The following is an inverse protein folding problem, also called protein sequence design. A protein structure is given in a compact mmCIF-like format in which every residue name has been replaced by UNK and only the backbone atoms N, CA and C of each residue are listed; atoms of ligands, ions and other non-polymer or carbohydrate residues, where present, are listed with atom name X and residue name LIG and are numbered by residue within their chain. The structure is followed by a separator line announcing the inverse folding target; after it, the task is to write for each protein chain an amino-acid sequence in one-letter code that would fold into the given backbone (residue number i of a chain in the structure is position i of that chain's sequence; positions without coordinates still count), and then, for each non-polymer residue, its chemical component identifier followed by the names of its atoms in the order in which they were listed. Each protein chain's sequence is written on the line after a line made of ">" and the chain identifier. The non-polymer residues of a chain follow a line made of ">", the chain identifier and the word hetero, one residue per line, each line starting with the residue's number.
data_IF_600031756485
#
_entry.id   IF_600031756485
#
_cell.length_a   1.000
_cell.length_b   1.000
_cell.length_c   1.000
_cell.angle_alpha   90.00
_cell.angle_beta   90.00
_cell.angle_gamma   90.00
#
_symmetry.space_group_name_H-M   'P 1'
#
loop_
_entity.id
_entity.type
_entity.pdbx_description
1 polymer ?
#
# COMPACT_ATOMS: atom_id res chain seq x y z
N UNK A 1 63.70 9.01 41.01
CA UNK A 1 62.43 8.76 41.48
C UNK A 1 61.44 9.76 40.82
N UNK A 2 60.55 9.36 39.66
CA UNK A 2 59.31 10.61 39.22
C UNK A 2 58.41 9.24 38.87
N UNK A 3 57.43 9.27 39.66
CA UNK A 3 56.45 8.38 39.41
C UNK A 3 55.08 9.57 39.03
N UNK A 4 54.92 9.78 37.80
CA UNK A 4 53.62 10.38 37.85
C UNK A 4 53.32 10.71 36.66
N UNK A 5 53.10 9.06 35.29
CA UNK A 5 52.58 10.14 34.16
C UNK A 5 52.30 8.65 33.27
N UNK A 6 50.97 8.30 34.15
CA UNK A 6 50.23 6.82 34.18
C UNK A 6 48.99 7.05 34.43
N UNK A 7 48.14 7.83 34.35
CA UNK A 7 46.74 7.46 34.31
C UNK A 7 45.94 8.54 33.68
N UNK A 8 45.75 8.56 32.58
CA UNK A 8 44.65 9.48 31.85
C UNK A 8 44.29 8.54 30.67
N UNK A 9 44.42 7.28 30.11
CA UNK A 9 44.16 6.29 29.25
C UNK A 9 42.89 5.81 29.47
N UNK A 10 42.36 6.02 28.56
CA UNK A 10 40.74 4.99 28.46
C UNK A 10 39.22 5.21 29.19
N UNK A 11 38.59 6.47 29.24
CA UNK A 11 36.69 6.36 28.92
C UNK A 11 36.40 7.45 27.43
N UNK A 12 36.57 6.73 26.79
CA UNK A 12 36.06 7.20 25.71
C UNK A 12 34.55 6.61 25.71
N UNK A 13 33.53 7.71 25.79
CA UNK A 13 32.03 7.80 25.93
C UNK A 13 31.73 6.84 24.99
N UNK A 14 31.09 5.48 25.14
CA UNK A 14 30.45 4.94 24.12
C UNK A 14 29.34 5.53 23.48
N UNK A 15 29.56 6.68 22.59
CA UNK A 15 28.64 7.75 21.55
C UNK A 15 28.59 5.98 20.54
N UNK A 16 27.52 5.30 20.97
CA UNK A 16 26.37 4.56 20.28
C UNK A 16 25.82 5.05 19.03
N UNK A 17 26.89 4.87 17.61
CA UNK A 17 27.27 5.18 16.65
C UNK A 17 25.64 4.92 15.87
N UNK A 18 24.98 6.03 15.66
CA UNK A 18 23.51 6.22 15.20
C UNK A 18 23.15 4.76 14.06
N UNK A 19 22.84 3.81 14.71
CA UNK A 19 22.88 2.85 13.53
C UNK A 19 22.67 2.79 12.43
N UNK A 20 23.51 2.81 11.22
CA UNK A 20 23.18 3.18 9.60
C UNK A 20 21.91 2.22 9.61
N UNK A 21 21.61 3.26 8.69
CA UNK A 21 20.10 1.95 7.97
C UNK A 21 20.39 1.35 7.09
N UNK A 22 20.06 -0.23 7.41
CA UNK A 22 20.59 -1.06 6.52
C UNK A 22 19.77 -1.34 5.52
N UNK A 23 20.87 -1.24 4.23
CA UNK A 23 20.55 -1.33 2.71
C UNK A 23 20.15 -2.33 2.74
N UNK A 24 18.85 -3.20 1.54
CA UNK A 24 18.51 -3.91 0.92
C UNK A 24 19.43 -5.03 0.39
N UNK A 25 19.41 -6.27 0.03
CA UNK A 25 20.58 -6.93 -0.39
C UNK A 25 19.91 -7.08 -1.37
N UNK A 26 20.32 -8.10 -2.33
CA UNK A 26 20.58 -8.02 -4.48
C UNK A 26 18.97 -9.48 -3.95
N UNK A 27 19.10 -10.44 -3.16
CA UNK A 27 18.03 -11.21 -2.87
C UNK A 27 17.00 -10.35 -2.22
N UNK A 28 16.88 -9.73 -1.64
CA UNK A 28 15.63 -9.20 -0.67
C UNK A 28 15.22 -8.35 -2.00
N UNK A 29 15.79 -7.26 -2.72
CA UNK A 29 15.71 -7.05 -4.13
C UNK A 29 14.53 -7.80 -4.83
N UNK A 30 14.87 -8.57 -5.52
CA UNK A 30 14.87 -9.53 -6.21
C UNK A 30 13.52 -10.40 -5.32
N UNK A 31 13.18 -10.86 -4.39
CA UNK A 31 12.17 -11.14 -3.86
C UNK A 31 11.31 -10.47 -3.90
N UNK A 32 11.52 -9.14 -3.32
CA UNK A 32 10.37 -7.69 -3.48
C UNK A 32 9.61 -7.52 -4.86
N UNK A 33 10.55 -7.21 -5.92
CA UNK A 33 10.62 -7.32 -6.99
C UNK A 33 9.50 -8.57 -7.57
N UNK A 34 10.06 -9.76 -7.36
CA UNK A 34 8.72 -10.98 -7.83
C UNK A 34 7.60 -11.11 -7.15
N UNK A 35 7.17 -10.74 -5.20
CA UNK A 35 6.40 -10.45 -4.90
C UNK A 35 5.25 -9.77 -5.51
N UNK A 36 5.90 -8.69 -6.18
CA UNK A 36 4.58 -7.36 -6.45
C UNK A 36 4.62 -7.89 -8.15
N UNK A 37 5.70 -8.43 -8.81
CA UNK A 37 5.14 -8.95 -10.33
C UNK A 37 4.19 -10.25 -9.98
N UNK A 38 4.26 -10.77 -9.56
CA UNK A 38 3.42 -11.61 -8.98
C UNK A 38 1.87 -11.07 -8.52
N UNK A 39 2.23 -10.23 -7.80
CA UNK A 39 0.30 -9.02 -7.76
C UNK A 39 0.18 -8.51 -9.08
N UNK A 40 1.04 -8.22 -10.00
CA UNK A 40 0.69 -7.39 -11.31
C UNK A 40 0.14 -8.38 -12.27
N UNK A 41 0.67 -9.84 -12.18
CA UNK A 41 -0.20 -10.69 -12.80
C UNK A 41 -1.48 -11.08 -12.18
N UNK A 42 -1.53 -11.63 -10.98
CA UNK A 42 -2.78 -11.55 -9.87
C UNK A 42 -4.01 -10.50 -10.74
N UNK A 43 -3.61 -9.17 -10.55
CA UNK A 43 -4.63 -8.26 -10.63
C UNK A 43 -4.92 -8.72 -12.29
N UNK A 44 -3.57 -8.33 -13.02
CA UNK A 44 -4.00 -8.54 -14.51
C UNK A 44 -5.10 -9.77 -14.93
N UNK A 45 -5.22 -11.09 -13.69
CA UNK A 45 -6.16 -12.00 -14.44
C UNK A 45 -7.32 -11.82 -13.62
N UNK A 46 -7.43 -10.89 -12.50
CA UNK A 46 -8.72 -10.72 -11.99
C UNK A 46 -9.52 -9.74 -12.57
N UNK A 47 -9.33 -9.12 -13.21
CA UNK A 47 -9.87 -7.63 -13.90
C UNK A 47 -10.71 -8.48 -15.20
N UNK A 48 -10.87 -9.25 -15.78
CA UNK A 48 -11.91 -9.68 -16.80
C UNK A 48 -12.64 -10.59 -15.89
N UNK A 49 -13.28 -11.40 -15.01
CA UNK A 49 -13.07 -12.19 -14.29
C UNK A 49 -13.93 -11.26 -13.23
N UNK A 50 -13.92 -10.45 -12.75
CA UNK A 50 -14.49 -9.21 -12.63
C UNK A 50 -15.19 -8.14 -13.25
N UNK A 51 -14.78 -7.94 -13.85
CA UNK A 51 -15.80 -7.34 -14.96
C UNK A 51 -16.66 -7.48 -15.54
N UNK A 52 -16.84 -8.53 -16.12
CA UNK A 52 -17.67 -9.63 -16.72
C UNK A 52 -18.84 -9.31 -16.19
N UNK A 53 -18.94 -10.02 -14.66
CA UNK A 53 -19.36 -10.42 -13.50
C UNK A 53 -20.02 -8.98 -12.50
N UNK A 54 -19.62 -7.73 -12.70
CA UNK A 54 -20.13 -6.69 -12.47
C UNK A 54 -20.86 -6.03 -13.61
N UNK A 55 -20.57 -5.73 -14.64
CA UNK A 55 -21.47 -5.46 -15.75
C UNK A 55 -22.50 -6.10 -16.02
N UNK A 56 -22.75 -7.57 -15.81
CA UNK A 56 -23.40 -8.32 -15.88
C UNK A 56 -25.16 -8.05 -14.43
N UNK A 57 -24.26 -7.62 -13.11
CA UNK A 57 -25.24 -7.49 -12.17
C UNK A 57 -25.18 -6.29 -11.62
N UNK A 58 -24.38 -5.61 -11.55
CA UNK A 58 -24.21 -4.04 -11.36
C UNK A 58 -24.25 -2.83 -12.06
N UNK A 59 -24.26 -3.30 -13.39
CA UNK A 59 -24.64 -2.10 -14.58
C UNK A 59 -22.97 -1.33 -14.73
N UNK A 60 -22.70 -0.86 -14.96
CA UNK A 60 -21.56 -0.07 -16.49
C UNK A 60 -21.02 0.85 -14.88
N UNK A 61 -21.16 1.06 -14.17
CA UNK A 61 -20.64 1.76 -12.49
C UNK A 61 -19.82 0.42 -12.11
N UNK A 62 -20.68 -0.07 -11.94
CA UNK A 62 -19.62 -1.00 -10.90
C UNK A 62 -18.39 -1.90 -11.70
N UNK A 63 -19.16 -1.98 -13.20
CA UNK A 63 -17.68 -1.85 -13.85
C UNK A 63 -16.28 -1.11 -13.86
N UNK A 64 -17.11 0.36 -14.11
CA UNK A 64 -15.66 1.03 -14.06
C UNK A 64 -15.37 0.90 -12.56
N UNK A 65 -15.94 1.01 -11.53
CA UNK A 65 -15.50 0.65 -10.04
C UNK A 65 -14.43 -0.07 -9.74
N UNK A 66 -14.97 -1.36 -10.91
CA UNK A 66 -13.99 -3.02 -10.74
C UNK A 66 -12.72 -2.12 -11.36
N UNK A 67 -12.36 -1.75 -12.86
CA UNK A 67 -11.59 -1.48 -13.69
C UNK A 67 -10.73 -0.37 -12.39
N UNK A 68 -11.48 0.79 -12.26
CA UNK A 68 -10.28 1.27 -11.40
C UNK A 68 -10.11 0.76 -10.73
N UNK A 69 -10.36 -0.04 -9.88
CA UNK A 69 -9.62 -0.84 -8.77
C UNK A 69 -8.34 -1.90 -9.15
N UNK A 70 -8.97 -2.69 -10.07
CA UNK A 70 -7.62 -4.00 -10.84
C UNK A 70 -6.61 -2.72 -11.76
N UNK A 71 -7.05 -1.58 -12.09
CA UNK A 71 -6.05 -0.70 -12.87
C UNK A 71 -4.83 -0.27 -11.80
N UNK A 72 -5.52 0.71 -10.50
CA UNK A 72 -4.47 1.23 -9.70
C UNK A 72 -3.68 0.00 -9.03
N UNK A 73 -3.93 -1.39 -8.72
CA UNK A 73 -3.74 -2.29 -8.04
C UNK A 73 -2.64 -2.67 -9.09
N UNK A 74 -2.90 -2.81 -10.69
CA UNK A 74 -1.63 -3.17 -11.76
C UNK A 74 -0.44 -1.70 -11.24
N UNK A 75 -1.17 -0.71 -11.40
CA UNK A 75 -0.27 0.38 -11.39
C UNK A 75 0.81 0.17 -10.06
N UNK A 76 0.39 0.08 -8.59
CA UNK A 76 1.05 -0.30 -7.62
C UNK A 76 2.00 -1.50 -7.92
N UNK A 77 1.71 -2.19 -8.13
CA UNK A 77 2.75 -3.60 -8.37
C UNK A 77 3.52 -3.29 -9.25
N UNK A 78 3.23 -2.81 -10.73
CA UNK A 78 4.32 -2.82 -11.71
C UNK A 78 5.07 -1.58 -11.16
N UNK A 79 4.85 -0.45 -10.58
CA UNK A 79 5.80 0.53 -10.14
C UNK A 79 6.75 -0.35 -8.99
N UNK A 80 5.80 -0.77 -7.90
CA UNK A 80 7.50 -1.33 -7.25
C UNK A 80 7.63 -2.62 -7.81
N UNK A 81 7.77 -3.42 -8.71
CA UNK A 81 8.28 -4.22 -9.23
C UNK A 81 9.69 -3.22 -9.90
N UNK A 82 9.30 -2.67 -11.18
CA UNK A 82 10.13 -1.55 -11.69
C UNK A 82 11.24 -1.14 -10.42
N UNK A 83 10.78 -0.45 -9.31
CA UNK A 83 11.72 -0.07 -8.93
C UNK A 83 12.61 -1.00 -7.64
N UNK A 84 11.80 -1.95 -7.63
CA UNK A 84 13.05 -3.24 -7.02
C UNK A 84 13.65 -3.68 -7.98
N UNK A 85 13.27 -3.78 -9.28
CA UNK A 85 14.05 -4.63 -10.40
C UNK A 85 15.54 -3.32 -10.97
N UNK A 86 15.38 -2.39 -10.86
CA UNK A 86 16.51 -1.39 -11.34
C UNK A 86 17.60 -1.49 -10.06
N UNK A 87 18.85 -1.33 -11.06
CA UNK A 87 20.01 -0.77 -10.66
C UNK A 87 20.29 0.54 -9.76
N UNK A 88 20.88 0.60 -8.83
CA UNK A 88 21.43 1.81 -8.27
C UNK A 88 20.83 2.83 -9.60
N UNK A 89 20.67 4.23 -9.26
CA UNK A 89 20.90 5.76 -10.29
C UNK A 89 19.57 6.42 -10.56
N UNK A 90 19.74 7.44 -10.52
CA UNK A 90 18.27 8.12 -11.23
C UNK A 90 17.42 7.42 -11.34
N UNK A 91 17.48 6.39 -12.22
CA UNK A 91 16.15 5.62 -12.53
C UNK A 91 15.22 4.93 -11.61
N UNK A 92 15.91 4.27 -10.54
CA UNK A 92 15.70 3.58 -9.61
C UNK A 92 15.16 4.87 -8.36
N UNK A 93 15.59 6.01 -8.08
CA UNK A 93 15.24 7.39 -7.18
C UNK A 93 13.70 7.44 -7.81
N UNK A 94 13.80 7.60 -9.55
CA UNK A 94 12.14 7.71 -10.00
C UNK A 94 11.23 6.74 -9.79
N UNK A 95 11.62 5.73 -9.83
CA UNK A 95 10.71 4.44 -9.61
C UNK A 95 10.32 4.84 -8.19
N UNK A 96 11.42 4.54 -7.08
CA UNK A 96 10.98 4.77 -6.06
C UNK A 96 9.71 5.64 -5.75
N UNK A 97 9.97 7.09 -6.16
CA UNK A 97 8.67 7.87 -5.93
C UNK A 97 7.54 7.86 -6.58
N UNK A 98 7.49 6.98 -7.71
CA UNK A 98 6.44 6.51 -7.93
C UNK A 98 5.67 5.56 -7.52
N UNK A 99 6.51 4.67 -7.11
CA UNK A 99 6.15 3.11 -6.25
C UNK A 99 5.30 3.86 -4.78
N UNK A 100 5.94 4.63 -4.42
CA UNK A 100 5.51 5.02 -2.82
C UNK A 100 3.87 6.44 -3.51
N UNK A 101 4.38 6.70 -4.43
CA UNK A 101 3.12 7.82 -5.21
C UNK A 101 1.73 6.73 -5.36
N UNK A 102 1.95 5.49 -5.82
CA UNK A 102 1.04 4.80 -6.48
C UNK A 102 0.38 4.50 -4.94
N UNK A 103 1.01 3.89 -4.28
CA UNK A 103 0.03 3.37 -2.70
C UNK A 103 -1.21 4.25 -2.52
N UNK A 104 -1.09 5.58 -3.02
CA UNK A 104 -2.35 6.89 -2.59
C UNK A 104 -3.08 6.50 -3.71
N UNK A 105 -2.84 6.23 -4.45
CA UNK A 105 -4.05 5.83 -6.13
C UNK A 105 -4.63 4.47 -5.64
N UNK A 106 -3.97 3.54 -5.27
CA UNK A 106 -4.45 2.13 -4.99
C UNK A 106 -5.44 2.20 -4.03
N UNK A 107 -4.77 2.90 -2.85
CA UNK A 107 -5.68 3.31 -1.70
C UNK A 107 -7.28 3.74 -1.95
N UNK A 108 -7.54 4.80 -2.98
CA UNK A 108 -8.70 5.20 -3.56
C UNK A 108 -9.28 4.58 -4.58
N UNK A 109 -8.60 3.91 -5.43
CA UNK A 109 -8.81 2.81 -6.47
C UNK A 109 -9.63 1.70 -5.53
N UNK A 110 -9.20 0.94 -4.29
CA UNK A 110 -10.03 -0.21 -3.40
C UNK A 110 -11.40 0.34 -2.82
N UNK A 111 -11.51 1.72 -2.79
CA UNK A 111 -12.59 2.36 -2.47
C UNK A 111 -13.95 2.09 -3.83
N UNK A 112 -13.81 2.30 -5.16
CA UNK A 112 -14.04 2.90 -5.68
C UNK A 112 -15.21 1.52 -6.47
N UNK A 113 -15.11 0.06 -5.98
CA UNK A 113 -16.37 -0.54 -6.49
C UNK A 113 -17.20 -0.63 -5.77
N UNK A 114 -17.26 -0.24 -4.30
CA UNK A 114 -17.87 0.12 -3.21
C UNK A 114 -18.78 1.25 -3.39
N UNK A 115 -18.18 2.18 -3.77
CA UNK A 115 -18.74 4.08 -3.28
C UNK A 115 -19.49 3.85 -5.17
N UNK A 116 -18.98 3.11 -5.97
CA UNK A 116 -20.08 2.86 -7.27
C UNK A 116 -21.09 2.18 -7.40
N UNK A 117 -20.83 1.42 -6.41
CA UNK A 117 -22.09 0.22 -6.60
C UNK A 117 -22.65 0.29 -5.37
N UNK A 118 -22.86 -0.42 -4.39
CA UNK A 118 -24.05 0.02 -2.94
C UNK A 118 -23.95 1.24 -2.08
N UNK A 119 -22.87 2.31 -2.40
CA UNK A 119 -22.86 3.68 -1.95
C UNK A 119 -23.59 4.35 -3.10
N UNK A 120 -23.55 3.95 -3.95
CA UNK A 120 -24.60 4.79 -4.92
C UNK A 120 -25.56 6.16 -4.61
N UNK A 121 -25.70 7.21 -5.16
CA UNK A 121 -26.57 8.48 -4.83
C UNK A 121 -26.98 8.40 -3.30
N UNK A 122 -25.85 8.10 -2.68
CA UNK A 122 -25.59 8.72 -1.05
C UNK A 122 -24.42 8.94 -0.81
N UNK A 123 -23.40 8.12 0.13
CA UNK A 123 -22.16 8.68 0.86
C UNK A 123 -21.34 8.32 -0.35
N UNK A 124 -21.40 7.54 -1.71
CA UNK A 124 -20.24 7.32 -2.03
C UNK A 124 -19.42 7.78 -3.35
N UNK A 125 -20.36 9.21 -3.65
CA UNK A 125 -19.69 10.54 -4.57
C UNK A 125 -19.21 11.44 -3.43
N UNK A 126 -19.36 11.50 -2.40
CA UNK A 126 -18.86 12.40 -1.25
C UNK A 126 -17.61 11.38 -0.63
N UNK A 127 -17.56 10.29 -0.67
CA UNK A 127 -16.32 9.71 -0.37
C UNK A 127 -15.14 9.60 -1.09
N UNK A 128 -15.61 9.12 -2.71
CA UNK A 128 -14.79 9.32 -3.48
C UNK A 128 -14.09 10.82 -3.51
N UNK A 129 -14.43 11.31 -3.85
CA UNK A 129 -14.04 12.65 -4.08
C UNK A 129 -13.26 13.07 -3.25
N UNK A 130 -13.67 12.79 -1.91
CA UNK A 130 -12.60 13.03 -0.43
C UNK A 130 -11.38 12.20 -0.64
N UNK A 131 -11.56 10.66 -0.71
CA UNK A 131 -10.36 9.43 -1.16
C UNK A 131 -9.88 9.75 -2.28
N UNK A 132 -9.90 10.32 -3.51
CA UNK A 132 -9.29 10.74 -4.57
C UNK A 132 -8.76 11.80 -4.66
N UNK A 133 -9.47 13.26 -4.31
CA UNK A 133 -8.68 14.31 -3.63
C UNK A 133 -7.63 14.28 -2.58
N UNK A 134 -7.64 13.40 -1.69
CA UNK A 134 -6.40 13.15 -0.76
C UNK A 134 -5.18 12.36 -1.12
N UNK A 135 -5.69 11.13 -2.16
CA UNK A 135 -5.06 10.74 -2.89
C UNK A 135 -4.27 11.41 -4.12
N UNK A 136 -4.37 12.21 -4.90
CA UNK A 136 -4.10 13.01 -6.07
C UNK A 136 -2.82 14.30 -5.32
N UNK A 137 -3.08 14.77 -4.14
CA UNK A 137 -2.34 15.63 -3.49
C UNK A 137 -1.08 14.69 -2.97
N UNK A 138 -1.70 13.33 -2.73
CA UNK A 138 -0.54 12.88 -1.50
C UNK A 138 0.18 12.04 -2.42
N UNK A 139 -0.14 11.42 -3.67
CA UNK A 139 0.66 11.21 -4.93
C UNK A 139 1.77 12.26 -5.46
N UNK A 140 0.87 13.68 -5.57
CA UNK A 140 1.94 14.66 -6.57
C UNK A 140 2.98 14.97 -5.16
N UNK A 141 2.11 15.53 -4.40
CA UNK A 141 3.96 15.84 -2.56
C UNK A 141 4.76 14.89 -3.60
N UNK A 142 4.21 13.31 -3.37
CA UNK A 142 5.62 12.50 -3.26
C UNK A 142 6.05 12.27 -4.82
N UNK A 143 5.62 12.38 -6.14
CA UNK A 143 6.25 12.54 -7.33
C UNK A 143 7.05 14.10 -7.09
N UNK A 144 6.78 15.15 -6.50
CA UNK A 144 7.62 15.92 -6.57
C UNK A 144 8.49 16.27 -5.40
N UNK A 145 8.71 15.30 -4.71
CA UNK A 145 9.47 14.98 -3.20
C UNK A 145 9.22 15.71 -2.54
N UNK A 146 8.05 16.52 -1.90
CA UNK A 146 7.75 17.03 -1.14
C UNK A 146 7.23 16.56 0.46
N UNK A 147 6.46 15.02 0.00
CA UNK A 147 6.77 14.49 1.01
C UNK A 147 7.35 13.07 1.19
N UNK A 148 8.46 13.42 1.61
CA UNK A 148 9.99 12.11 1.66
C UNK A 148 10.17 11.50 2.96
N UNK A 149 8.84 12.00 4.33
CA UNK A 149 9.44 11.66 5.29
C UNK A 149 8.83 10.00 5.52
N UNK A 150 9.08 9.17 5.93
CA UNK A 150 8.77 7.76 5.67
C UNK A 150 7.10 7.59 6.70
N UNK A 151 7.91 7.85 8.05
CA UNK A 151 6.51 8.10 9.43
C UNK A 151 5.24 8.63 8.71
N UNK A 152 5.50 9.85 8.09
CA UNK A 152 4.32 10.95 7.34
C UNK A 152 3.88 10.64 6.27
N UNK A 153 4.35 9.60 4.88
CA UNK A 153 3.55 8.95 4.36
C UNK A 153 2.66 7.96 5.32
N UNK A 154 3.00 7.15 5.75
CA UNK A 154 2.55 6.06 6.39
C UNK A 154 1.81 6.39 7.10
N UNK A 155 1.76 7.64 7.85
CA UNK A 155 -0.07 8.05 8.57
C UNK A 155 -0.88 8.55 7.60
N UNK A 156 -0.72 8.90 6.34
CA UNK A 156 -1.74 9.38 5.51
C UNK A 156 -2.05 8.22 5.11
N UNK A 157 -1.09 7.32 4.09
CA UNK A 157 -1.98 6.49 3.93
C UNK A 157 -2.79 5.31 4.94
N UNK A 158 -2.62 5.22 6.55
CA UNK A 158 -3.24 4.47 6.92
C UNK A 158 -4.53 5.06 7.38
N UNK A 159 -4.43 7.10 7.59
CA UNK A 159 -5.56 7.49 8.36
C UNK A 159 -6.75 7.46 6.93
N UNK A 160 -6.25 7.48 5.25
CA UNK A 160 -6.95 6.94 3.61
C UNK A 160 -7.38 6.04 4.16
N UNK A 161 -7.01 5.19 4.47
CA UNK A 161 -7.44 3.59 4.29
C UNK A 161 -8.16 3.24 5.44
N UNK A 162 -8.48 3.65 6.88
CA UNK A 162 -9.39 3.76 7.44
C UNK A 162 -10.29 4.47 7.93
N UNK A 163 -10.46 5.48 6.28
CA UNK A 163 -11.89 6.63 5.94
C UNK A 163 -13.22 5.66 5.87
N UNK A 164 -12.93 3.94 5.39
CA UNK A 164 -13.89 2.82 5.44
C UNK A 164 -14.47 2.81 6.46
N UNK A 165 -14.27 3.09 7.98
CA UNK A 165 -14.71 2.66 9.02
C UNK A 165 -16.11 3.50 9.42
N UNK A 166 -15.87 4.60 8.83
CA UNK A 166 -16.90 5.98 8.69
C UNK A 166 -18.24 5.39 7.80
N UNK A 167 -18.13 4.51 7.02
CA UNK A 167 -18.94 4.12 6.13
C UNK A 167 -19.34 1.92 6.26
N UNK A 168 -18.60 1.83 6.99
CA UNK A 168 -19.11 0.46 7.73
C UNK A 168 -20.55 -0.10 7.56
N UNK A 169 -20.95 0.79 8.39
CA UNK A 169 -22.23 0.80 9.15
C UNK A 169 -23.43 0.84 7.76
N UNK A 170 -23.46 2.01 6.91
CA UNK A 170 -24.27 2.12 5.78
C UNK A 170 -23.91 1.15 4.33
N UNK A 171 -22.42 0.52 4.30
CA UNK A 171 -21.93 -0.35 3.79
C UNK A 171 -22.75 -2.05 4.43
N UNK A 172 -22.68 -2.00 5.00
CA UNK A 172 -22.94 -3.25 6.23
C UNK A 172 -24.46 -3.33 5.62
N UNK A 173 -25.48 -2.21 5.67
CA UNK A 173 -26.99 -2.81 5.47
C UNK A 173 -27.06 -2.66 3.56
N UNK A 174 -26.75 -2.19 3.18
CA UNK A 174 -26.05 -2.68 1.35
C UNK A 174 -25.64 -3.77 0.57
N UNK A 175 -25.00 -4.83 1.46
CA UNK A 175 -23.92 -5.69 0.61
C UNK A 175 -24.15 -7.18 1.96
N UNK A 176 -24.24 -7.93 1.29
CA UNK A 176 -23.85 -9.26 1.55
C UNK A 176 -23.04 -9.50 2.64
N UNK A 177 -23.30 -10.45 4.06
CA UNK A 177 -22.54 -10.64 5.23
C UNK A 177 -20.77 -11.07 4.47
N UNK A 178 -20.61 -11.56 3.85
CA UNK A 178 -19.07 -11.81 3.74
C UNK A 178 -18.23 -10.48 3.39
N UNK A 179 -18.47 -9.74 2.60
CA UNK A 179 -18.10 -8.31 1.60
C UNK A 179 -17.48 -7.77 2.81
N UNK A 180 -18.02 -6.95 4.26
CA UNK A 180 -17.72 -6.58 5.19
C UNK A 180 -16.40 -7.03 5.74
N UNK A 181 -16.33 -8.47 6.13
CA UNK A 181 -15.35 -9.34 6.74
C UNK A 181 -14.10 -9.21 6.11
N UNK A 182 -14.14 -9.77 4.69
CA UNK A 182 -13.10 -9.49 3.79
C UNK A 182 -12.06 -8.02 3.31
N UNK A 183 -13.23 -6.94 3.78
CA UNK A 183 -13.13 -4.98 4.00
C UNK A 183 -11.94 -5.58 5.10
N UNK A 184 -12.30 -5.85 6.34
CA UNK A 184 -11.98 -5.67 7.28
C UNK A 184 -10.44 -6.83 7.44
N UNK A 185 -10.42 -7.58 7.22
CA UNK A 185 -9.13 -8.50 7.07
C UNK A 185 -7.97 -8.14 6.13
N UNK A 186 -8.79 -7.18 5.37
CA UNK A 186 -7.59 -6.32 4.06
C UNK A 186 -6.93 -5.07 4.99
N UNK A 187 -7.66 -4.39 5.72
CA UNK A 187 -7.79 -3.41 6.17
C UNK A 187 -6.79 -3.70 7.85
N UNK A 188 -6.58 -4.55 8.10
CA UNK A 188 -6.04 -5.89 9.11
C UNK A 188 -4.15 -5.85 8.47
N UNK A 189 -3.98 -6.48 7.21
CA UNK A 189 -3.52 -7.25 6.90
C UNK A 189 -2.37 -5.52 6.17
N UNK A 190 -3.68 -4.58 5.91
CA UNK A 190 -2.40 -3.38 5.67
C UNK A 190 -0.98 -3.01 6.79
N UNK A 191 -2.72 -3.21 7.93
CA UNK A 191 -1.99 -2.08 9.03
C UNK A 191 -0.87 -2.96 9.88
N UNK A 192 -0.86 -4.05 9.79
CA UNK A 192 0.07 -5.01 10.10
C UNK A 192 0.75 -4.80 9.51
N UNK A 193 1.38 -4.62 7.72
CA UNK A 193 2.17 -4.52 7.24
C UNK A 193 2.95 -3.02 7.26
N UNK A 194 2.06 -2.36 7.95
CA UNK A 194 2.87 -1.13 7.91
C UNK A 194 3.59 -1.34 8.90
N UNK A 195 4.12 -1.74 9.94
CA UNK A 195 4.57 -2.31 11.11
C UNK A 195 6.24 -2.40 10.25
N UNK A 196 5.86 -3.84 9.79
CA UNK A 196 6.95 -4.10 8.73
C UNK A 196 7.89 -3.68 7.67
N UNK A 197 6.79 -2.80 7.32
CA UNK A 197 7.42 -1.36 6.69
C UNK A 197 8.16 -0.66 7.02
N UNK A 198 7.82 -0.07 8.42
CA UNK A 198 8.40 1.17 9.01
C UNK A 198 9.96 0.77 9.52
N UNK A 199 9.39 -0.78 9.66
CA UNK A 199 10.58 -1.59 10.70
C UNK A 199 11.74 -1.87 9.86
N UNK A 200 11.55 -2.52 8.63
CA UNK A 200 12.50 -2.91 7.71
C UNK A 200 13.86 -2.80 7.33
N UNK A 201 14.47 -1.65 8.04
CA UNK A 201 15.62 -1.07 7.96
C UNK A 201 16.70 -1.57 9.51
N UNK A 202 15.97 -2.36 10.23
CA UNK A 202 16.21 -3.60 11.39
C UNK A 202 16.06 -4.72 11.05
N UNK A 203 15.02 -5.36 10.26
CA UNK A 203 14.71 -6.68 9.60
C UNK A 203 14.97 -7.10 8.70
N UNK A 204 16.08 -8.10 8.14
CA UNK A 204 16.14 -8.93 7.23
C UNK A 204 14.64 -9.22 6.28
N UNK A 205 14.21 -9.07 5.65
CA UNK A 205 13.41 -9.37 4.61
C UNK A 205 12.09 -8.70 5.41
N UNK A 206 12.33 -7.74 5.94
CA UNK A 206 10.85 -7.10 6.44
C UNK A 206 9.73 -6.42 5.48
N UNK A 207 10.76 -5.88 4.26
CA UNK A 207 9.98 -5.22 3.40
C UNK A 207 9.12 -6.52 2.30
N UNK A 208 10.10 -7.73 2.01
CA UNK A 208 9.55 -8.78 1.40
C UNK A 208 7.95 -9.19 2.06
N UNK A 209 7.95 -8.68 3.70
CA UNK A 209 6.70 -9.45 3.99
C UNK A 209 5.63 -8.16 4.45
N UNK A 210 6.11 -7.01 4.47
CA UNK A 210 5.65 -5.71 3.83
C UNK A 210 5.05 -6.02 2.36
N UNK A 211 5.26 -6.54 1.64
CA UNK A 211 4.45 -7.20 -0.19
C UNK A 211 3.82 -8.04 0.14
N UNK A 212 3.98 -9.12 1.14
CA UNK A 212 3.23 -10.60 1.17
C UNK A 212 1.69 -9.82 1.91
N UNK A 213 2.13 -9.03 2.86
CA UNK A 213 0.80 -8.46 3.76
C UNK A 213 0.15 -7.70 2.45
N UNK A 214 0.81 -6.55 1.73
CA UNK A 214 0.01 -5.85 0.65
C UNK A 214 -0.76 -6.68 -0.18
N UNK A 215 0.11 -7.89 -1.03
CA UNK A 215 -0.96 -9.29 -1.50
C UNK A 215 -2.31 -9.43 -1.18
N UNK A 216 -1.71 -9.86 0.54
CA UNK A 216 -2.81 -10.75 0.97
C UNK A 216 -3.81 -9.38 1.35
N UNK A 217 -3.65 -8.06 1.98
CA UNK A 217 -4.73 -6.99 1.66
C UNK A 217 -5.30 -7.36 0.44
N UNK A 218 -4.78 -6.97 -0.51
CA UNK A 218 -4.88 -6.69 -2.25
C UNK A 218 -6.25 -8.04 -2.19
N UNK A 219 -5.84 -9.01 -1.97
CA UNK A 219 -6.57 -10.19 -2.48
C UNK A 219 -7.52 -10.35 -1.74
N UNK A 220 -7.64 -10.36 -0.40
CA UNK A 220 -9.15 -9.94 0.66
C UNK A 220 -9.66 -8.73 -0.15
N UNK A 221 -9.49 -7.70 -0.78
CA UNK A 221 -9.99 -6.52 -1.46
C UNK A 221 -11.01 -7.21 -2.90
N UNK A 222 -10.03 -8.18 -3.60
CA UNK A 222 -10.48 -9.15 -4.61
C UNK A 222 -12.02 -9.97 -4.26
N UNK A 223 -11.75 -10.25 -2.99
CA UNK A 223 -12.88 -11.46 -2.55
C UNK A 223 -13.86 -10.68 -1.81
N UNK A 224 -13.84 -9.39 -1.24
CA UNK A 224 -14.87 -8.61 -1.10
C UNK A 224 -15.59 -7.96 -1.80
N UNK A 225 -14.36 -7.83 -3.24
CA UNK A 225 -15.25 -7.34 -4.59
C UNK A 225 -16.19 -8.57 -5.30
N UNK A 226 -15.61 -10.24 -5.65
CA UNK A 226 -16.04 -11.01 -5.90
C UNK A 226 -17.64 -10.93 -4.90
N UNK A 227 -17.90 -10.83 -3.13
CA UNK A 227 -18.73 -10.93 -2.61
C UNK A 227 -19.38 -10.19 -2.95
N UNK A 228 -19.27 -8.86 -2.86
CA UNK A 228 -20.42 -7.71 -3.31
C UNK A 228 -21.22 -8.73 -4.95
N UNK A 229 -20.40 -8.75 -5.71
CA UNK A 229 -21.17 -9.17 -6.90
C UNK A 229 -21.87 -10.28 -6.60
N UNK A 230 -21.78 -11.42 -5.95
CA UNK A 230 -22.74 -12.37 -5.37
C UNK A 230 -24.06 -12.69 -5.39
#
# INVERSE_FOLDING_TARGET
>A
MSLAAGAARALSPIVRQPRRRRRQSALEERLNAFSHGAGFVAAAAAWPLLSDHAAQRGGALAAVGIAVFCLSAMLVYAASMLYHGLPHGRAKQWARRLDHASIFVFIAGSYTPFALGPLQGGLGEPLLAGVWGVALVGAGCKVGGRLQHRLASTLVYAALGWMALALLGPLASRVGGATVPWLLAGGCAYTVGTLFYLTDHRLRFGHFVWHLLVLAGSGCHVLAAIALLG
#
